data_IF_622253980594
#
_entry.id   IF_622253980594
#
_cell.length_a   1.000
_cell.length_b   1.000
_cell.length_c   1.000
_cell.angle_alpha   90.00
_cell.angle_beta   90.00
_cell.angle_gamma   90.00
#
_symmetry.space_group_name_H-M   'P 1'
#
loop_
_entity.id
_entity.type
_entity.pdbx_description
1 polymer ?
#
# COMPACT_ATOMS: atom_id res chain seq x y z
N UNK A 1 -6.93 -31.84 20.10
CA UNK A 1 -7.23 -30.78 20.37
C UNK A 1 -7.84 -29.97 20.05
N UNK A 2 -8.44 -28.91 20.57
CA UNK A 2 -9.11 -27.86 19.36
C UNK A 2 -7.98 -26.80 19.65
N UNK A 3 -8.02 -25.85 18.21
CA UNK A 3 -7.30 -24.53 18.31
C UNK A 3 -7.91 -23.64 18.63
N UNK A 4 -7.51 -22.68 19.66
CA UNK A 4 -8.02 -21.47 19.85
C UNK A 4 -7.20 -20.28 19.53
N UNK A 5 -8.12 -18.84 19.04
CA UNK A 5 -7.08 -17.66 18.98
C UNK A 5 -7.06 -17.18 19.90
N UNK A 6 -5.90 -16.20 20.08
CA UNK A 6 -5.90 -14.85 20.86
C UNK A 6 -6.60 -13.51 20.33
N UNK A 7 -7.79 -13.04 21.24
CA UNK A 7 -8.12 -11.85 20.71
C UNK A 7 -7.06 -10.47 21.05
N UNK A 8 -6.04 -10.69 20.80
CA UNK A 8 -5.33 -9.79 20.77
C UNK A 8 -4.20 -9.67 19.78
N UNK A 9 -3.67 -10.83 19.51
CA UNK A 9 -2.58 -11.24 18.26
C UNK A 9 -3.03 -11.86 17.28
N UNK A 10 -4.40 -12.49 17.65
CA UNK A 10 -4.95 -13.28 16.42
C UNK A 10 -3.87 -14.78 16.21
N UNK A 11 -3.18 -15.04 17.23
CA UNK A 11 -2.07 -15.96 16.78
C UNK A 11 -3.23 -17.53 17.34
N UNK A 12 -2.79 -18.57 16.91
CA UNK A 12 -3.23 -19.56 17.07
C UNK A 12 -2.65 -20.32 18.39
N UNK A 13 -3.74 -20.86 19.35
CA UNK A 13 -2.91 -21.89 19.98
C UNK A 13 -3.75 -23.32 20.10
N UNK A 14 -2.98 -24.45 20.36
CA UNK A 14 -4.16 -25.57 20.75
C UNK A 14 -4.71 -25.81 22.27
N UNK A 15 -5.67 -25.68 22.44
CA UNK A 15 -5.89 -26.28 23.47
C UNK A 15 -5.87 -27.89 24.50
N UNK A 16 -5.39 -28.01 25.30
CA UNK A 16 -5.32 -29.24 25.98
C UNK A 16 -5.44 -29.01 27.57
N UNK A 17 -6.46 -28.05 28.22
CA UNK A 17 -6.73 -28.21 29.45
C UNK A 17 -8.10 -28.64 29.24
N UNK A 18 -8.88 -28.63 30.71
CA UNK A 18 -10.34 -28.97 30.57
C UNK A 18 -10.62 -27.61 31.61
N UNK A 19 -12.29 -27.23 31.05
CA UNK A 19 -12.65 -25.61 31.93
C UNK A 19 -12.92 -24.72 30.58
N UNK A 20 -13.43 -23.70 31.13
CA UNK A 20 -14.08 -22.71 30.35
C UNK A 20 -12.89 -22.10 29.66
N UNK A 21 -12.88 -21.52 28.24
CA UNK A 21 -12.07 -20.60 28.18
C UNK A 21 -11.54 -18.97 28.11
N UNK A 22 -9.99 -18.70 28.78
CA UNK A 22 -9.81 -17.91 29.25
C UNK A 22 -10.34 -16.73 28.00
N UNK A 23 -10.53 -15.44 29.32
CA UNK A 23 -11.63 -14.08 28.21
C UNK A 23 -10.09 -13.58 26.87
N UNK A 24 -9.04 -14.18 27.08
CA UNK A 24 -7.86 -14.15 25.82
C UNK A 24 -7.73 -14.71 24.97
N UNK A 25 -8.95 -15.55 24.67
CA UNK A 25 -8.78 -16.77 23.92
C UNK A 25 -10.21 -16.65 23.21
N UNK A 26 -10.55 -17.59 21.89
CA UNK A 26 -11.31 -17.72 21.36
C UNK A 26 -11.61 -18.46 20.18
N UNK A 27 -13.10 -20.26 20.02
CA UNK A 27 -12.69 -21.12 18.89
C UNK A 27 -12.70 -20.00 17.77
N UNK A 28 -13.38 -18.81 17.65
CA UNK A 28 -13.82 -18.48 15.88
C UNK A 28 -12.26 -17.68 15.74
N UNK A 29 -11.78 -18.12 14.88
CA UNK A 29 -11.00 -18.00 13.35
C UNK A 29 -11.25 -16.95 12.95
N UNK A 30 -10.00 -15.85 13.08
CA UNK A 30 -10.29 -14.17 12.79
C UNK A 30 -10.23 -15.04 10.69
N UNK A 31 -10.63 -13.67 10.05
CA UNK A 31 -11.19 -13.79 8.90
C UNK A 31 -9.77 -12.93 8.12
N UNK A 32 -9.32 -12.27 8.54
CA UNK A 32 -8.44 -10.88 7.98
C UNK A 32 -7.71 -10.55 9.08
N UNK A 33 -6.31 -10.21 8.39
CA UNK A 33 -5.48 -9.46 9.35
C UNK A 33 -5.99 -7.96 10.05
N UNK A 34 -6.69 -7.62 9.38
CA UNK A 34 -7.34 -6.65 9.87
C UNK A 34 -8.38 -6.72 11.18
N UNK A 35 -9.07 -7.64 11.57
CA UNK A 35 -9.82 -8.16 12.39
C UNK A 35 -9.04 -7.79 13.63
N UNK A 36 -10.69 -7.69 14.45
CA UNK A 36 -10.68 -7.01 16.07
C UNK A 36 -11.27 -7.63 16.09
N UNK A 37 -10.93 -8.45 17.85
CA UNK A 37 -11.84 -8.74 18.70
C UNK A 37 -13.05 -7.83 19.24
N UNK A 38 -14.53 -7.98 19.30
CA UNK A 38 -15.29 -7.25 19.90
C UNK A 38 -15.95 -7.71 21.37
N UNK A 39 -15.33 -8.65 21.86
CA UNK A 39 -15.74 -9.62 23.09
C UNK A 39 -16.81 -10.13 22.52
N UNK A 40 -17.17 -10.62 21.39
CA UNK A 40 -18.28 -11.89 20.74
C UNK A 40 -17.47 -12.19 19.43
N UNK A 41 -17.28 -11.35 18.97
CA UNK A 41 -17.14 -11.76 17.40
C UNK A 41 -15.54 -10.84 16.58
N UNK A 42 -15.28 -11.86 15.50
CA UNK A 42 -13.93 -10.39 14.91
C UNK A 42 -14.82 -9.75 14.20
N UNK A 43 -14.89 -8.55 14.08
CA UNK A 43 -15.09 -7.25 13.16
C UNK A 43 -13.60 -6.73 12.70
N UNK A 44 -13.83 -6.47 10.95
CA UNK A 44 -12.97 -5.66 10.28
C UNK A 44 -12.66 -4.36 10.95
N UNK A 45 -11.50 -4.15 11.90
CA UNK A 45 -10.86 -2.75 11.75
C UNK A 45 -10.69 -1.90 10.73
N UNK A 46 -11.66 -1.24 10.22
CA UNK A 46 -12.08 -0.20 8.88
C UNK A 46 -10.97 0.29 9.02
N UNK A 47 -10.83 1.38 10.49
CA UNK A 47 -9.35 2.55 10.27
C UNK A 47 -7.99 1.85 9.83
N UNK A 48 -7.95 0.82 10.61
CA UNK A 48 -6.13 -0.02 10.47
C UNK A 48 -6.42 -0.37 8.98
N UNK A 49 -7.50 -0.87 8.17
CA UNK A 49 -7.29 -1.07 6.86
C UNK A 49 -6.90 -0.09 6.05
N UNK A 50 -7.92 1.00 6.23
CA UNK A 50 -7.52 1.93 5.76
C UNK A 50 -6.45 2.39 5.35
N UNK A 51 -5.69 2.92 7.03
CA UNK A 51 -4.41 3.15 7.13
C UNK A 51 -3.31 2.34 6.27
N UNK A 52 -3.57 0.86 6.60
CA UNK A 52 -2.48 0.07 5.78
C UNK A 52 -2.86 0.37 4.03
N UNK A 53 -3.90 0.63 3.63
CA UNK A 53 -4.17 0.65 1.73
C UNK A 53 -3.74 2.39 1.85
N UNK A 54 -3.30 2.96 2.23
CA UNK A 54 -3.00 4.28 2.10
C UNK A 54 -1.49 4.28 2.40
N UNK A 55 -1.08 3.60 3.31
CA UNK A 55 0.76 3.23 3.34
C UNK A 55 0.72 2.78 2.03
N UNK A 56 0.36 1.26 1.20
CA UNK A 56 0.48 1.25 0.09
C UNK A 56 0.79 1.84 -1.03
N UNK A 57 0.08 2.78 -0.83
CA UNK A 57 -0.45 3.40 -2.23
C UNK A 57 0.48 4.80 -2.28
N UNK A 58 1.02 5.22 -0.82
CA UNK A 58 1.86 5.98 -0.75
C UNK A 58 3.54 5.61 -1.38
N UNK A 59 3.77 3.98 -0.86
CA UNK A 59 4.96 3.53 -1.69
C UNK A 59 4.96 3.61 -2.98
N UNK A 60 4.03 3.34 -3.53
CA UNK A 60 3.41 3.14 -4.92
C UNK A 60 3.47 4.19 -5.87
N UNK A 61 3.12 5.56 -5.40
CA UNK A 61 3.09 6.94 -5.48
C UNK A 61 4.78 7.09 -5.60
N UNK A 62 5.29 6.94 -4.66
CA UNK A 62 7.18 7.22 -4.54
C UNK A 62 7.86 6.68 -5.25
N UNK A 63 7.37 4.54 -5.75
CA UNK A 63 7.95 4.07 -6.59
C UNK A 63 7.83 4.48 -7.74
N UNK A 64 6.87 5.14 -8.39
CA UNK A 64 6.93 5.97 -9.54
C UNK A 64 7.20 6.98 -9.66
N UNK A 65 7.56 8.12 -8.76
CA UNK A 65 8.15 9.33 -9.04
C UNK A 65 9.68 9.13 -8.69
N UNK A 66 9.78 7.65 -8.24
CA UNK A 66 11.53 7.16 -8.50
C UNK A 66 11.73 6.85 -10.01
N UNK A 67 10.93 5.82 -10.07
CA UNK A 67 11.29 5.81 -12.06
C UNK A 67 11.08 6.94 -12.84
N UNK A 68 10.51 7.98 -12.97
CA UNK A 68 10.16 9.23 -13.18
C UNK A 68 11.51 10.12 -12.99
N UNK A 69 11.79 10.04 -11.79
CA UNK A 69 12.96 11.35 -11.92
C UNK A 69 14.07 10.10 -12.48
N UNK A 70 14.26 8.89 -12.66
CA UNK A 70 15.42 8.70 -12.94
C UNK A 70 15.63 9.06 -14.54
N UNK A 71 14.12 8.76 -15.43
CA UNK A 71 14.33 8.78 -16.42
C UNK A 71 14.66 9.99 -17.35
N UNK A 72 13.73 10.81 -16.33
CA UNK A 72 14.17 12.63 -16.53
C UNK A 72 15.53 12.84 -16.55
N UNK A 73 16.20 12.29 -15.46
CA UNK A 73 18.05 12.62 -15.28
C UNK A 73 18.88 12.57 -16.48
N UNK A 74 18.57 11.25 -17.21
CA UNK A 74 19.01 10.53 -18.26
C UNK A 74 18.87 11.06 -19.29
N UNK A 75 17.34 11.39 -19.70
CA UNK A 75 17.01 12.67 -20.60
C UNK A 75 17.54 13.99 -20.76
N UNK A 76 17.44 14.49 -19.60
CA UNK A 76 18.10 16.11 -19.53
C UNK A 76 19.41 15.98 -19.42
N UNK A 77 20.41 15.06 -18.93
CA UNK A 77 21.55 15.00 -19.45
C UNK A 77 21.95 14.90 -20.86
N UNK A 78 20.89 14.38 -21.43
CA UNK A 78 21.41 14.20 -23.22
C UNK A 78 20.97 15.92 -23.37
N UNK A 79 20.19 17.03 -23.36
CA UNK A 79 19.57 17.61 -23.66
C UNK A 79 20.84 19.14 -23.31
N UNK A 80 21.41 18.33 -22.09
CA UNK A 80 22.31 19.66 -21.64
C UNK A 80 23.85 18.94 -22.47
N UNK A 81 24.16 18.08 -22.67
CA UNK A 81 25.41 17.87 -23.70
C UNK A 81 24.66 17.82 -25.06
N UNK A 82 23.82 17.76 -25.40
CA UNK A 82 23.48 18.43 -26.83
C UNK A 82 23.31 17.05 -27.83
N UNK A 83 23.26 16.41 -27.06
CA UNK A 83 23.35 14.91 -27.96
C UNK A 83 21.70 13.92 -27.83
N UNK A 84 20.93 15.08 -27.72
CA UNK A 84 19.44 14.66 -27.35
C UNK A 84 18.83 14.66 -28.78
N UNK A 85 17.99 13.33 -28.96
CA UNK A 85 17.36 13.46 -30.65
C UNK A 85 16.04 14.39 -30.02
N UNK A 86 15.52 14.52 -31.09
CA UNK A 86 14.29 15.13 -31.14
C UNK A 86 13.19 14.22 -30.18
N UNK A 87 13.33 12.63 -30.41
CA UNK A 87 12.12 11.73 -29.27
C UNK A 87 12.52 12.47 -28.22
N UNK A 88 14.06 12.10 -27.75
CA UNK A 88 14.48 12.18 -26.63
C UNK A 88 13.89 13.27 -25.89
N UNK A 89 14.20 14.88 -27.01
CA UNK A 89 13.34 16.15 -26.30
C UNK A 89 11.92 16.14 -25.83
N UNK A 90 11.06 15.52 -26.53
CA UNK A 90 9.67 15.28 -26.65
C UNK A 90 9.35 14.51 -25.41
N UNK A 91 10.30 12.99 -24.91
CA UNK A 91 9.78 12.26 -24.28
C UNK A 91 10.43 13.13 -22.75
N UNK A 92 11.07 13.75 -22.84
CA UNK A 92 11.66 14.83 -21.41
C UNK A 92 10.42 15.42 -20.95
N UNK A 93 10.20 15.89 -22.20
CA UNK A 93 8.40 17.22 -21.49
C UNK A 93 7.58 16.41 -21.29
N UNK A 94 7.18 15.15 -21.81
CA UNK A 94 5.80 14.28 -21.46
C UNK A 94 6.06 13.60 -19.94
N UNK A 95 7.73 13.27 -19.62
CA UNK A 95 7.81 12.31 -18.36
C UNK A 95 7.98 13.67 -17.17
N UNK A 96 8.56 14.84 -17.61
CA UNK A 96 8.06 16.03 -16.53
C UNK A 96 6.77 16.60 -16.41
N UNK A 97 6.07 16.51 -17.20
CA UNK A 97 4.16 16.15 -16.79
C UNK A 97 3.68 15.67 -16.57
N UNK A 98 4.23 14.12 -16.06
CA UNK A 98 3.41 12.62 -15.40
C UNK A 98 4.19 12.67 -14.27
N UNK A 99 5.47 13.82 -14.19
CA UNK A 99 6.03 13.86 -12.85
C UNK A 99 4.98 15.09 -12.12
N UNK A 100 4.51 15.99 -12.88
CA UNK A 100 3.83 16.78 -12.06
C UNK A 100 2.75 16.35 -11.72
N UNK A 101 2.01 15.47 -12.60
CA UNK A 101 0.50 15.29 -12.12
C UNK A 101 0.82 13.85 -10.96
N UNK A 102 1.77 13.37 -11.13
CA UNK A 102 2.18 12.57 -10.15
C UNK A 102 2.26 13.14 -8.44
N UNK A 103 2.63 14.53 -8.69
CA UNK A 103 3.11 14.77 -7.12
C UNK A 103 1.87 15.34 -6.81
N UNK A 104 0.45 15.73 -7.74
CA UNK A 104 -0.88 15.89 -7.57
C UNK A 104 -1.66 15.05 -7.06
N UNK A 105 -1.06 13.72 -7.07
CA UNK A 105 -2.23 12.77 -6.95
C UNK A 105 -2.86 12.62 -5.06
N UNK A 106 -3.73 13.09 -4.88
CA UNK A 106 -4.03 12.55 -3.44
C UNK A 106 -3.92 11.31 -2.58
N UNK A 107 -3.23 10.95 -2.33
CA UNK A 107 -3.30 9.58 -1.83
C UNK A 107 -4.94 9.43 -0.23
N UNK A 108 -5.54 10.50 -0.15
CA UNK A 108 -6.24 10.33 1.27
C UNK A 108 -7.63 10.00 0.39
N UNK A 109 -7.60 9.82 -1.34
CA UNK A 109 -8.87 9.64 -1.64
C UNK A 109 -9.02 7.84 -1.61
N UNK A 110 -7.78 7.11 -1.16
CA UNK A 110 -7.60 6.17 -1.30
C UNK A 110 -8.94 4.98 -0.78
N UNK A 111 -9.77 3.76 -1.80
CA UNK A 111 -8.82 3.29 -2.80
C UNK A 111 -8.86 3.76 -4.21
N UNK A 112 -9.85 5.05 -4.34
CA UNK A 112 -10.08 5.55 -5.89
C UNK A 112 -8.84 6.37 -6.03
N UNK A 113 -7.72 5.78 -6.61
CA UNK A 113 -6.45 6.74 -6.36
C UNK A 113 -6.97 6.54 -8.52
N UNK A 114 -7.00 7.82 -9.05
CA UNK A 114 -6.53 8.05 -10.31
C UNK A 114 -5.39 8.40 -10.62
N UNK A 115 -4.42 7.09 -11.04
CA UNK A 115 -3.01 7.60 -11.39
C UNK A 115 -2.70 8.02 -13.12
N UNK A 116 -1.96 9.14 -12.96
CA UNK A 116 -1.75 9.70 -14.59
C UNK A 116 -1.01 8.54 -15.16
N UNK A 117 -1.32 8.99 -16.69
CA UNK A 117 -1.33 7.94 -17.64
C UNK A 117 0.48 7.89 -17.89
N UNK A 118 0.63 6.98 -17.56
CA UNK A 118 2.94 6.46 -17.76
C UNK A 118 2.77 7.14 -19.36
N UNK A 119 3.89 8.29 -19.74
CA UNK A 119 4.44 7.88 -21.08
C UNK A 119 4.79 7.31 -21.54
N UNK A 120 4.99 6.73 -23.42
CA UNK A 120 4.59 5.64 -23.93
C UNK A 120 6.25 6.10 -24.96
#
# INVERSE_FOLDING_TARGET
GLTAYNTQTKQPIIIDFMGPLPESLTLLKPNSEFDKWDGKNWIVDTEAQKAALITQIKQEKSQRLDEADNIITYLQEAVDVDLATEEEATALQKWKKYRVLLNRVDISTAPDIEWPQKPV
#
